data_IF_155713399183
#
_entry.id   IF_155713399183
#
_cell.length_a   1.000
_cell.length_b   1.000
_cell.length_c   1.000
_cell.angle_alpha   90.00
_cell.angle_beta   90.00
_cell.angle_gamma   90.00
#
_symmetry.space_group_name_H-M   'P 1'
#
loop_
_entity.id
_entity.type
_entity.pdbx_description
1 polymer ?
#
# COMPACT_ATOMS: atom_id res chain seq x y z
N UNK A 1 56.26 39.33 -9.96
CA UNK A 1 55.79 38.05 -10.80
C UNK A 1 54.66 36.62 -9.36
N UNK A 2 55.30 36.90 -8.19
CA UNK A 2 55.01 36.33 -6.93
C UNK A 2 53.51 35.98 -6.80
N UNK A 3 52.40 37.18 -7.16
CA UNK A 3 51.59 37.68 -6.27
C UNK A 3 50.41 36.90 -7.48
N UNK A 4 50.38 36.94 -8.98
CA UNK A 4 49.34 36.24 -9.41
C UNK A 4 49.48 34.89 -9.38
N UNK A 5 50.95 34.18 -8.99
CA UNK A 5 51.08 32.67 -8.82
C UNK A 5 50.24 32.80 -7.61
N UNK A 6 50.62 33.67 -6.28
CA UNK A 6 49.95 32.71 -5.25
C UNK A 6 48.52 32.88 -5.44
N UNK A 7 47.70 34.24 -5.67
CA UNK A 7 46.58 33.78 -6.29
C UNK A 7 45.98 33.36 -6.97
N UNK A 8 46.81 32.36 -8.14
CA UNK A 8 46.35 31.10 -8.64
C UNK A 8 45.99 29.98 -7.85
N UNK A 9 47.08 29.84 -7.35
CA UNK A 9 47.05 29.09 -6.33
C UNK A 9 45.92 28.68 -5.26
N UNK A 10 45.89 30.21 -4.59
CA UNK A 10 44.73 29.93 -3.32
C UNK A 10 43.39 29.65 -4.49
N UNK A 11 43.14 30.34 -5.53
CA UNK A 11 41.69 29.91 -6.54
C UNK A 11 41.25 29.05 -6.47
N UNK A 12 42.74 28.22 -6.73
CA UNK A 12 42.28 26.32 -7.41
C UNK A 12 42.09 25.80 -6.15
N UNK A 13 43.12 26.39 -4.55
CA UNK A 13 42.52 25.46 -3.91
C UNK A 13 40.92 25.85 -3.38
N UNK A 14 40.72 26.94 -3.49
CA UNK A 14 39.14 27.30 -2.84
C UNK A 14 38.40 26.32 -3.98
N UNK A 15 38.75 26.34 -5.63
CA UNK A 15 37.79 25.62 -6.13
C UNK A 15 37.51 24.25 -5.86
N UNK A 16 38.46 23.49 -5.42
CA UNK A 16 38.79 22.14 -4.62
C UNK A 16 37.81 21.98 -3.95
N UNK A 17 37.90 22.57 -2.49
CA UNK A 17 36.88 23.12 -1.27
C UNK A 17 35.51 23.02 -1.91
N UNK A 18 35.24 24.45 -2.94
CA UNK A 18 33.70 24.11 -3.40
C UNK A 18 33.44 22.93 -4.13
N UNK A 19 34.18 22.51 -4.88
CA UNK A 19 33.75 21.01 -5.38
C UNK A 19 33.69 20.15 -4.47
N UNK A 20 34.13 19.88 -3.57
CA UNK A 20 34.21 18.78 -2.32
C UNK A 20 32.69 18.84 -1.94
N UNK A 21 32.74 20.18 -1.31
CA UNK A 21 31.38 20.34 -0.25
C UNK A 21 30.31 20.28 -1.19
N UNK A 22 30.07 20.53 -2.60
CA UNK A 22 28.64 19.99 -3.41
C UNK A 22 28.66 18.51 -4.05
N UNK A 23 30.16 17.75 -4.32
CA UNK A 23 29.58 16.43 -3.64
C UNK A 23 29.26 15.64 -2.88
N UNK A 24 29.96 16.14 -1.38
CA UNK A 24 28.83 16.25 0.07
C UNK A 24 27.57 16.50 -0.29
N UNK A 25 27.15 17.31 -0.30
CA UNK A 25 25.86 17.77 -0.67
C UNK A 25 25.15 16.62 -1.49
N UNK A 26 25.66 16.28 -2.92
CA UNK A 26 25.45 15.81 -3.51
C UNK A 26 24.56 13.98 -3.56
N UNK A 27 25.97 13.18 -2.67
CA UNK A 27 25.80 12.57 -1.92
C UNK A 27 24.30 12.40 -0.69
N UNK A 28 24.33 13.31 -0.04
CA UNK A 28 23.18 13.05 0.85
C UNK A 28 22.25 13.21 0.34
N UNK A 29 21.39 14.33 -0.45
CA UNK A 29 20.60 14.07 -1.38
C UNK A 29 20.24 12.89 -2.34
N UNK A 30 21.30 12.15 -2.91
CA UNK A 30 21.05 11.61 -3.71
C UNK A 30 20.50 9.78 -2.20
N UNK A 31 21.28 9.57 -1.31
CA UNK A 31 20.95 8.91 0.24
C UNK A 31 19.19 9.48 0.51
N UNK A 32 19.18 10.88 0.86
CA UNK A 32 17.98 11.23 1.23
C UNK A 32 16.89 10.57 0.15
N UNK A 33 17.10 10.91 -0.95
CA UNK A 33 15.59 10.29 -1.96
C UNK A 33 15.57 8.89 -1.86
N UNK A 34 16.79 8.24 -2.04
CA UNK A 34 16.65 6.86 -1.89
C UNK A 34 16.23 5.82 -0.65
N UNK A 35 16.28 6.49 0.40
CA UNK A 35 15.61 6.49 1.36
C UNK A 35 13.98 6.58 1.93
N UNK A 36 13.99 7.93 1.50
CA UNK A 36 12.32 8.54 1.07
C UNK A 36 11.77 7.30 0.45
N UNK A 37 12.07 7.52 -0.95
CA UNK A 37 11.37 6.09 -1.78
C UNK A 37 11.38 4.89 -1.47
N UNK A 38 12.30 3.92 -0.64
CA UNK A 38 12.56 2.47 0.29
C UNK A 38 11.68 2.55 1.06
N UNK A 39 11.18 3.78 1.81
CA UNK A 39 10.51 3.76 3.33
C UNK A 39 9.15 3.83 2.79
N UNK A 40 8.84 4.53 1.66
CA UNK A 40 7.41 4.85 1.23
C UNK A 40 6.97 3.29 0.33
N UNK A 41 7.90 2.70 -0.18
CA UNK A 41 7.19 0.85 -0.47
C UNK A 41 7.43 0.02 0.25
N UNK A 42 8.47 -0.10 1.09
CA UNK A 42 8.14 -0.76 2.30
C UNK A 42 7.03 -0.74 3.36
N UNK A 43 6.68 0.48 3.85
CA UNK A 43 5.64 0.97 4.33
C UNK A 43 4.23 0.46 3.81
N UNK A 44 4.42 0.90 1.74
CA UNK A 44 2.92 0.33 1.19
C UNK A 44 2.89 -1.23 1.05
N UNK A 45 4.00 -1.66 0.88
CA UNK A 45 3.73 -3.33 1.06
C UNK A 45 3.54 -4.13 2.24
N UNK A 46 4.54 -3.40 3.29
CA UNK A 46 3.68 -4.37 4.33
C UNK A 46 2.67 -3.69 5.27
N UNK A 47 1.77 -2.75 4.49
CA UNK A 47 0.32 -2.51 4.38
C UNK A 47 -0.54 -3.49 4.01
N UNK A 48 0.27 -3.76 2.54
CA UNK A 48 -0.48 -4.46 1.16
C UNK A 48 -0.47 -6.09 1.94
N UNK A 49 0.66 -6.45 2.59
CA UNK A 49 1.01 -7.96 3.25
C UNK A 49 -0.10 -7.75 4.43
N UNK A 50 0.03 -6.99 5.63
CA UNK A 50 -1.09 -6.93 6.23
C UNK A 50 -2.51 -6.93 6.31
N UNK A 51 -3.15 -6.26 5.23
CA UNK A 51 -4.46 -6.07 5.07
C UNK A 51 -4.66 -7.61 4.53
N UNK A 52 -3.75 -7.88 3.44
CA UNK A 52 -4.14 -9.50 2.41
C UNK A 52 -4.50 -10.15 4.22
N UNK A 53 -3.32 -10.38 5.01
CA UNK A 53 -3.53 -11.19 5.92
C UNK A 53 -4.94 -11.40 6.57
N UNK A 54 -5.33 -9.90 6.54
CA UNK A 54 -6.69 -9.79 7.88
C UNK A 54 -8.16 -10.61 6.81
N UNK A 55 -7.92 -10.34 5.34
CA UNK A 55 -8.58 -10.85 4.40
C UNK A 55 -8.72 -12.44 4.36
N UNK A 56 -7.41 -13.01 4.10
CA UNK A 56 -7.15 -14.03 4.39
C UNK A 56 -7.25 -15.23 5.57
N UNK A 57 -7.50 -14.19 6.79
CA UNK A 57 -7.88 -14.79 8.48
C UNK A 57 -9.54 -14.49 8.57
N UNK A 58 -10.40 -13.64 7.23
CA UNK A 58 -11.89 -13.65 7.59
C UNK A 58 -12.36 -15.04 6.52
N UNK A 59 -11.29 -15.64 5.76
CA UNK A 59 -11.80 -16.84 4.90
C UNK A 59 -12.42 -18.12 5.45
N UNK A 60 -11.29 -17.95 6.64
CA UNK A 60 -11.53 -18.96 7.67
C UNK A 60 -12.60 -18.63 9.17
N UNK A 61 -12.89 -17.23 8.77
CA UNK A 61 -14.09 -16.70 10.02
C UNK A 61 -15.31 -17.63 9.66
N UNK A 62 -16.28 -18.75 10.15
CA UNK A 62 -17.56 -18.95 9.52
C UNK A 62 -18.26 -18.29 10.39
N UNK A 63 -18.10 -17.21 11.42
CA UNK A 63 -18.54 -16.45 12.55
C UNK A 63 -19.74 -14.96 11.92
N UNK A 64 -20.76 -14.65 11.77
CA UNK A 64 -21.60 -13.28 11.66
C UNK A 64 -21.00 -12.63 12.42
N UNK A 65 -20.66 -11.60 11.71
CA UNK A 65 -19.88 -10.10 12.15
C UNK A 65 -21.07 -9.34 12.31
N UNK A 66 -20.89 -7.79 13.00
CA UNK A 66 -21.73 -6.75 12.66
C UNK A 66 -20.87 -6.13 11.67
N UNK A 67 -21.88 -5.71 10.74
CA UNK A 67 -21.77 -4.97 8.98
C UNK A 67 -20.92 -3.70 9.39
N UNK A 68 -21.02 -3.14 10.43
CA UNK A 68 -20.02 -1.63 10.53
C UNK A 68 -18.55 -2.25 10.78
N UNK A 69 -18.20 -3.78 11.30
CA UNK A 69 -16.83 -4.04 11.22
C UNK A 69 -16.67 -4.63 9.94
N UNK A 70 -17.28 -5.47 9.28
CA UNK A 70 -17.43 -5.62 7.83
C UNK A 70 -16.85 -4.72 7.05
N UNK A 71 -17.71 -3.56 6.80
CA UNK A 71 -17.54 -1.87 6.28
C UNK A 71 -15.85 -1.59 6.66
N UNK A 72 -15.76 -1.34 7.76
CA UNK A 72 -14.12 -0.96 8.17
C UNK A 72 -13.21 -2.32 7.63
N UNK A 73 -12.98 -3.07 7.75
CA UNK A 73 -12.28 -4.11 6.81
C UNK A 73 -12.50 -4.19 5.90
N UNK A 74 -13.27 -4.35 5.37
CA UNK A 74 -13.34 -3.88 3.27
C UNK A 74 -12.66 -2.56 3.14
N UNK A 75 -13.17 -1.85 3.62
CA UNK A 75 -12.61 -0.25 3.49
C UNK A 75 -11.84 -0.41 3.24
N UNK A 76 -10.28 -0.78 4.82
CA UNK A 76 -9.41 -0.51 4.94
C UNK A 76 -8.25 -1.65 3.90
N UNK A 77 -9.59 -2.81 2.97
CA UNK A 77 -8.96 -3.78 2.34
C UNK A 77 -9.14 -3.38 0.88
N UNK A 78 -8.87 -2.51 0.25
CA UNK A 78 -10.26 -1.95 -0.61
C UNK A 78 -9.25 -2.25 -1.53
N UNK A 79 -8.15 -1.73 -2.04
CA UNK A 79 -7.07 -2.66 -2.72
C UNK A 79 -6.86 -4.09 -2.89
N UNK A 80 -7.45 -4.73 -2.35
CA UNK A 80 -7.12 -6.15 -2.37
C UNK A 80 -8.56 -6.83 -2.59
N UNK A 81 -9.44 -6.31 -2.40
CA UNK A 81 -11.13 -6.88 -2.78
C UNK A 81 -11.45 -6.21 -4.65
N UNK A 82 -11.12 -6.98 -4.87
CA UNK A 82 -11.65 -6.79 -6.20
C UNK A 82 -12.90 -7.06 -7.01
N UNK A 83 -13.64 -7.57 -6.36
CA UNK A 83 -15.57 -7.27 -6.34
C UNK A 83 -16.25 -7.87 -5.12
N UNK A 84 -17.24 -6.88 -4.60
CA UNK A 84 -18.24 -7.39 -3.67
C UNK A 84 -19.36 -7.74 -4.02
N UNK A 85 -20.01 -8.41 -3.55
CA UNK A 85 -21.40 -9.37 -4.44
C UNK A 85 -22.60 -9.74 -3.23
N UNK A 86 -23.47 -9.91 -3.28
CA UNK A 86 -24.20 -10.74 -2.19
C UNK A 86 -25.93 -9.64 -2.13
N UNK A 87 -26.54 -10.33 -1.00
CA UNK A 87 -27.90 -9.51 -0.33
C UNK A 87 -28.06 -10.26 1.04
N UNK A 88 -27.96 -8.93 1.49
CA UNK A 88 -28.33 -9.21 3.04
C UNK A 88 -29.77 -8.12 3.65
N UNK A 89 -30.20 -8.44 4.18
CA UNK A 89 -31.85 -7.93 4.83
C UNK A 89 -32.45 -7.46 3.80
N UNK A 90 -32.38 -7.71 2.62
CA UNK A 90 -33.27 -7.17 1.26
C UNK A 90 -32.63 -6.36 0.71
N UNK A 91 -31.09 -5.92 0.79
CA UNK A 91 -30.48 -4.88 0.37
C UNK A 91 -29.66 -5.21 -0.79
N UNK A 92 -29.05 -5.41 -1.56
CA UNK A 92 -28.42 -5.83 -2.75
C UNK A 92 -26.97 -5.54 -2.26
N UNK A 93 -26.24 -5.61 -1.38
CA UNK A 93 -24.54 -5.41 -1.80
C UNK A 93 -23.65 -5.65 -3.20
N UNK A 94 -23.58 -4.30 -3.62
CA UNK A 94 -22.62 -4.15 -5.35
C UNK A 94 -21.59 -3.42 -4.87
N UNK A 95 -21.07 -2.89 -3.37
CA UNK A 95 -20.31 -1.78 -2.95
C UNK A 95 -20.06 -2.05 -1.68
N UNK A 96 -18.97 -1.64 -0.72
CA UNK A 96 -18.80 -1.54 0.18
C UNK A 96 -19.77 -0.56 0.58
N UNK A 97 -19.64 0.62 0.14
CA UNK A 97 -21.13 1.61 0.98
C UNK A 97 -22.48 1.03 1.07
N UNK A 98 -22.90 -0.08 0.25
CA UNK A 98 -24.30 -0.73 0.57
C UNK A 98 -24.27 -1.23 1.90
N UNK A 99 -23.19 -1.97 2.57
CA UNK A 99 -23.13 -1.77 4.45
C UNK A 99 -23.50 -0.98 4.81
N UNK A 100 -23.61 0.40 4.51
CA UNK A 100 -24.10 1.43 5.64
C UNK A 100 -25.63 1.28 5.67
N UNK A 101 -26.26 0.97 5.22
CA UNK A 101 -27.64 0.57 5.08
C UNK A 101 -28.29 -0.08 6.21
N UNK A 102 -27.12 -1.46 6.53
CA UNK A 102 -27.47 -2.47 6.91
C UNK A 102 -26.48 -2.38 8.59
N UNK A 103 -25.89 -1.21 9.03
CA UNK A 103 -24.97 -1.84 9.89
C UNK A 103 -24.78 -1.52 11.14
N UNK A 104 -26.89 -1.84 11.55
CA UNK A 104 -27.43 -2.28 12.72
C UNK A 104 -27.22 -4.08 12.61
N UNK A 105 -27.28 -4.40 11.97
CA UNK A 105 -27.26 -6.11 11.99
C UNK A 105 -25.68 -6.99 11.85
N UNK A 106 -25.84 -8.32 11.73
CA UNK A 106 -24.41 -9.17 11.42
C UNK A 106 -24.85 -9.49 10.50
N UNK A 107 -23.77 -9.88 9.63
CA UNK A 107 -23.78 -10.09 8.13
C UNK A 107 -22.35 -11.15 8.04
N UNK A 108 -22.99 -12.16 7.49
CA UNK A 108 -21.18 -13.46 7.10
C UNK A 108 -20.82 -13.11 6.01
N UNK A 109 -19.46 -12.74 6.00
CA UNK A 109 -18.55 -13.14 4.86
C UNK A 109 -18.16 -13.94 4.08
N UNK A 110 -18.21 -14.35 3.12
CA UNK A 110 -17.26 -15.37 2.63
C UNK A 110 -16.55 -14.75 1.34
N UNK A 111 -14.79 -14.93 1.83
CA UNK A 111 -13.94 -14.56 0.84
C UNK A 111 -13.11 -15.61 -0.08
N UNK A 112 -12.92 -15.36 -1.69
CA UNK A 112 -12.76 -16.20 -1.98
C UNK A 112 -11.39 -15.72 -2.78
N UNK A 113 -10.51 -16.09 -3.20
CA UNK A 113 -9.02 -15.60 -3.55
C UNK A 113 -9.17 -15.78 -5.12
N UNK A 114 -9.05 -14.54 -5.97
CA UNK A 114 -9.18 -14.86 -7.12
C UNK A 114 -8.63 -15.32 -7.78
N UNK A 115 -8.39 -16.76 -8.31
CA UNK A 115 -7.25 -17.42 -9.29
C UNK A 115 -7.30 -16.32 -10.31
N UNK A 116 -5.97 -15.54 -11.03
CA UNK A 116 -5.31 -15.35 -12.13
C UNK A 116 -5.58 -16.48 -12.94
N UNK A 117 -5.84 -16.42 -13.93
CA UNK A 117 -5.71 -17.24 -15.19
C UNK A 117 -4.31 -17.56 -15.30
N UNK A 118 -3.93 -18.62 -15.84
CA UNK A 118 -2.58 -18.79 -16.34
C UNK A 118 -1.81 -17.92 -17.44
N UNK A 119 -2.49 -16.89 -18.10
CA UNK A 119 -1.67 -15.51 -18.49
C UNK A 119 -1.27 -14.83 -17.81
N UNK A 120 -1.79 -14.56 -16.16
CA UNK A 120 -1.21 -13.49 -15.54
C UNK A 120 -0.26 -13.68 -14.05
N UNK A 121 0.01 -15.03 -14.75
CA UNK A 121 1.16 -15.32 -13.98
C UNK A 121 2.62 -14.55 -13.47
N UNK A 122 2.42 -13.50 -14.01
CA UNK A 122 3.33 -12.31 -13.98
C UNK A 122 2.78 -11.15 -12.77
N UNK A 123 2.00 -11.72 -12.19
CA UNK A 123 1.32 -10.63 -11.02
C UNK A 123 1.38 -11.55 -9.64
N UNK A 124 2.00 -12.43 -9.61
CA UNK A 124 1.86 -13.41 -8.41
C UNK A 124 2.21 -13.13 -6.80
N UNK A 125 1.81 -11.61 -6.60
CA UNK A 125 2.30 -11.13 -5.78
C UNK A 125 1.39 -10.13 -5.19
N UNK A 126 0.14 -9.92 -5.56
CA UNK A 126 -1.07 -9.35 -5.01
C UNK A 126 -2.39 -10.85 -5.27
N UNK A 127 -2.60 -11.30 -4.09
CA UNK A 127 -3.57 -11.94 -3.73
C UNK A 127 -4.88 -11.08 -3.55
N UNK A 128 -5.68 -11.01 -4.69
CA UNK A 128 -6.68 -10.40 -4.84
C UNK A 128 -8.24 -11.51 -4.79
N UNK A 129 -9.31 -10.90 -4.04
CA UNK A 129 -10.28 -11.30 -3.25
C UNK A 129 -11.30 -11.18 -3.83
N UNK A 130 -12.66 -11.91 -4.30
CA UNK A 130 -13.68 -11.90 -3.94
C UNK A 130 -14.55 -11.76 -2.61
N UNK A 131 -15.32 -10.94 -2.47
CA UNK A 131 -16.11 -11.09 -1.08
C UNK A 131 -17.73 -11.19 -1.39
N UNK A 132 -18.21 -12.11 -1.03
CA UNK A 132 -19.65 -12.43 -0.86
C UNK A 132 -20.18 -12.45 0.32
N UNK A 133 -21.51 -10.91 0.56
CA UNK A 133 -21.93 -10.92 1.84
C UNK A 133 -23.44 -11.82 2.09
N UNK A 134 -23.55 -12.21 3.08
CA UNK A 134 -25.20 -12.73 2.94
C UNK A 134 -25.66 -12.83 4.64
N UNK A 135 -26.81 -12.75 5.00
CA UNK A 135 -26.86 -12.60 6.45
C UNK A 135 -26.26 -13.33 7.47
N UNK A 136 -26.40 -12.97 8.67
CA UNK A 136 -25.93 -13.67 9.66
C UNK A 136 -26.68 -14.03 10.81
#
# INVERSE_FOLDING_TARGET
MDNEVSHGIHLTVNMVIIAAIVAMLALFITLGQNFGRNAQTVIADNQASAYAAELRAMRNYESSIPAASAYILLTKNVGAVRSISGAAFGVSITSIEDLTRIMDNKVRLRVEPVTNGPEDASRSDFDYYTVEVTEG
#
